data_IF_907532578852
#
_entry.id   IF_907532578852
#
_cell.length_a   1.000
_cell.length_b   1.000
_cell.length_c   1.000
_cell.angle_alpha   90.00
_cell.angle_beta   90.00
_cell.angle_gamma   90.00
#
_symmetry.space_group_name_H-M   'P 1'
#
loop_
_entity.id
_entity.type
_entity.pdbx_description
1 polymer ?
#
# COMPACT_ATOMS: atom_id res chain seq x y z
N UNK A 1 -4.12 2.46 -13.58
CA UNK A 1 -2.33 3.67 -13.88
C UNK A 1 -2.68 4.81 -14.86
N UNK A 2 -1.56 5.79 -14.44
CA UNK A 2 -1.41 6.88 -15.18
C UNK A 2 -0.64 6.96 -15.91
N UNK A 3 -0.30 7.98 -16.64
CA UNK A 3 0.83 8.09 -17.81
C UNK A 3 1.79 7.81 -17.37
N UNK A 4 3.18 7.06 -17.76
CA UNK A 4 4.94 6.65 -17.45
C UNK A 4 4.97 5.66 -16.49
N UNK A 5 4.29 5.44 -15.87
CA UNK A 5 4.11 4.29 -14.63
C UNK A 5 5.01 3.44 -15.13
N UNK A 6 6.18 2.64 -14.71
CA UNK A 6 6.87 1.44 -14.92
C UNK A 6 6.05 1.28 -13.51
N UNK A 7 5.48 -0.64 -13.99
CA UNK A 7 5.39 -1.80 -12.79
C UNK A 7 6.58 -2.16 -13.09
N UNK A 8 7.41 -2.70 -12.26
CA UNK A 8 8.53 -3.51 -12.20
C UNK A 8 9.10 -3.83 -11.62
N UNK A 9 9.66 -4.94 -11.56
CA UNK A 9 10.75 -6.26 -10.56
C UNK A 9 11.49 -5.26 -9.36
N UNK A 10 11.07 -5.29 -8.70
CA UNK A 10 12.81 -4.81 -7.60
C UNK A 10 12.81 -5.68 -6.91
N UNK A 11 14.50 -5.96 -6.78
CA UNK A 11 15.29 -6.84 -5.96
C UNK A 11 15.37 -8.15 -5.99
N UNK A 12 15.59 -8.69 -7.59
CA UNK A 12 15.39 -10.23 -8.27
C UNK A 12 16.60 -11.10 -7.97
N UNK A 13 15.98 -12.38 -7.32
CA UNK A 13 16.57 -13.40 -7.13
C UNK A 13 16.35 -14.63 -8.31
N UNK A 14 17.12 -15.18 -8.66
CA UNK A 14 16.17 -16.31 -9.87
C UNK A 14 15.56 -17.10 -9.65
N UNK A 15 15.15 -17.26 -8.22
CA UNK A 15 13.94 -18.41 -8.21
C UNK A 15 13.13 -17.76 -7.61
N UNK A 16 12.61 -16.34 -7.82
CA UNK A 16 11.43 -15.49 -7.19
C UNK A 16 10.42 -15.88 -8.20
N UNK A 17 9.00 -16.19 -8.23
CA UNK A 17 7.71 -16.22 -8.94
C UNK A 17 7.60 -14.65 -9.98
N UNK A 18 7.61 -14.65 -11.54
CA UNK A 18 6.99 -13.64 -12.24
C UNK A 18 5.69 -12.52 -11.37
N UNK A 19 6.29 -11.41 -11.94
CA UNK A 19 5.40 -10.08 -10.99
C UNK A 19 4.32 -10.60 -11.13
N UNK A 20 3.06 -10.64 -10.52
CA UNK A 20 1.78 -10.73 -11.22
C UNK A 20 0.83 -8.93 -10.42
N UNK A 21 0.47 -9.37 -11.75
CA UNK A 21 -0.60 -7.76 -11.85
C UNK A 21 -2.12 -8.31 -11.70
N UNK A 22 -2.87 -8.19 -10.65
CA UNK A 22 -4.34 -9.28 -10.65
C UNK A 22 -5.41 -8.30 -10.40
N UNK A 23 -6.51 -8.84 -11.37
CA UNK A 23 -8.00 -8.31 -10.89
C UNK A 23 -8.40 -10.12 -10.94
N UNK A 24 -9.38 -9.98 -9.84
CA UNK A 24 -10.69 -10.74 -9.76
C UNK A 24 -12.02 -10.10 -10.85
N UNK A 25 -12.11 -9.56 -11.67
CA UNK A 25 -13.01 -8.74 -12.17
C UNK A 25 -12.83 -9.55 -13.16
N UNK A 26 -13.72 -10.06 -14.01
CA UNK A 26 -14.47 -9.83 -15.52
C UNK A 26 -14.97 -8.76 -16.17
N UNK A 27 -14.96 -7.53 -15.64
CA UNK A 27 -15.76 -6.17 -16.47
C UNK A 27 -14.69 -5.47 -17.13
N UNK A 28 -15.75 -4.47 -18.04
CA UNK A 28 -14.64 -4.04 -18.85
C UNK A 28 -13.96 -2.91 -18.15
N UNK A 29 -12.76 -2.43 -18.61
CA UNK A 29 -11.76 -1.45 -18.22
C UNK A 29 -11.23 -1.46 -16.34
N UNK A 30 -11.39 -3.27 -15.85
CA UNK A 30 -10.90 -3.26 -14.69
C UNK A 30 -9.65 -3.26 -14.57
N UNK A 31 -9.22 -3.12 -15.42
CA UNK A 31 -7.54 -2.77 -15.85
C UNK A 31 -7.18 -1.58 -16.37
N UNK A 32 -6.76 -0.17 -16.13
CA UNK A 32 -6.45 0.73 -17.08
C UNK A 32 -5.61 1.20 -17.04
N UNK A 33 -4.64 1.04 -18.22
CA UNK A 33 -3.24 1.26 -18.42
C UNK A 33 -2.94 2.78 -18.99
N UNK A 34 -2.49 3.42 -18.99
CA UNK A 34 -2.32 4.62 -19.30
C UNK A 34 -1.53 4.88 -20.25
N UNK A 35 -1.13 6.05 -21.14
CA UNK A 35 -0.11 6.05 -22.32
C UNK A 35 1.37 6.23 -21.47
N UNK A 36 2.21 5.30 -21.93
CA UNK A 36 3.51 4.88 -21.78
C UNK A 36 3.75 4.93 -20.39
N UNK A 37 2.98 3.68 -19.71
CA UNK A 37 3.15 2.88 -18.62
C UNK A 37 3.81 1.78 -19.50
N UNK A 38 4.34 0.90 -18.29
CA UNK A 38 5.46 0.01 -18.78
C UNK A 38 4.85 -1.47 -17.51
N UNK A 39 4.90 -2.27 -18.13
CA UNK A 39 4.40 -4.07 -17.13
C UNK A 39 5.42 -4.55 -17.44
N UNK A 40 6.08 -5.24 -16.70
CA UNK A 40 7.19 -6.00 -16.68
C UNK A 40 6.68 -7.40 -16.04
N UNK A 41 5.95 -8.01 -16.43
CA UNK A 41 5.21 -9.33 -15.84
C UNK A 41 3.98 -9.25 -16.27
N UNK A 42 3.51 -10.65 -15.65
CA UNK A 42 1.74 -10.86 -16.15
C UNK A 42 0.95 -10.38 -15.41
N UNK A 43 -0.15 -9.92 -16.52
CA UNK A 43 -1.45 -9.67 -15.75
C UNK A 43 -2.73 -10.89 -15.34
N UNK A 44 -3.07 -11.02 -14.83
CA UNK A 44 -3.94 -11.84 -14.72
C UNK A 44 -5.52 -11.29 -14.32
N UNK A 45 -6.31 -11.53 -14.43
CA UNK A 45 -7.59 -11.44 -14.65
C UNK A 45 -8.67 -12.34 -14.43
N UNK A 46 -10.19 -12.07 -13.89
CA UNK A 46 -11.45 -12.67 -13.29
C UNK A 46 -11.01 -14.02 -13.99
N UNK A 47 -11.77 -15.21 -13.84
CA UNK A 47 -12.10 -16.27 -14.52
C UNK A 47 -13.19 -16.08 -15.17
N UNK A 48 -12.36 -16.70 -16.22
CA UNK A 48 -13.46 -16.51 -17.63
C UNK A 48 -13.38 -15.52 -18.21
N UNK A 49 -12.41 -14.34 -17.69
CA UNK A 49 -12.44 -12.55 -18.09
C UNK A 49 -11.58 -13.05 -19.53
N UNK A 50 -12.17 -11.81 -20.59
CA UNK A 50 -11.48 -11.41 -21.82
C UNK A 50 -9.97 -10.34 -21.66
N UNK A 51 -8.97 -10.57 -22.08
CA UNK A 51 -7.70 -9.73 -21.84
C UNK A 51 -8.42 -8.50 -22.98
N UNK A 52 -9.27 -8.48 -24.12
CA UNK A 52 -9.54 -7.40 -24.70
C UNK A 52 -10.46 -6.46 -24.58
N UNK A 53 -11.76 -6.90 -23.05
CA UNK A 53 -12.22 -6.05 -22.22
C UNK A 53 -12.15 -5.90 -21.51
N UNK A 54 -11.38 -6.73 -20.38
CA UNK A 54 -11.02 -6.08 -18.97
C UNK A 54 -10.10 -5.37 -18.93
N UNK A 55 -8.83 -5.08 -20.12
CA UNK A 55 -7.53 -4.06 -19.97
C UNK A 55 -7.80 -3.50 -20.76
N UNK A 56 -8.03 -1.81 -20.19
CA UNK A 56 -8.18 -0.68 -21.31
C UNK A 56 -7.01 -0.10 -21.47
N UNK A 57 -6.04 -1.01 -22.46
CA UNK A 57 -4.82 -0.21 -22.87
C UNK A 57 -5.15 1.36 -23.70
N UNK A 58 -4.59 2.28 -22.82
CA UNK A 58 -4.39 3.37 -23.72
C UNK A 58 -2.80 3.49 -24.25
N UNK A 59 -2.13 3.02 -24.46
CA UNK A 59 -0.57 3.27 -25.42
C UNK A 59 0.49 2.66 -24.25
N UNK A 60 0.07 1.52 -23.41
CA UNK A 60 1.02 1.36 -22.06
C UNK A 60 2.11 0.50 -23.35
N UNK A 61 3.27 -0.47 -22.24
CA UNK A 61 3.91 -1.21 -22.74
C UNK A 61 3.82 -2.53 -21.88
N UNK A 62 3.85 -3.69 -22.17
CA UNK A 62 3.35 -5.10 -21.40
C UNK A 62 4.42 -6.13 -22.13
N UNK A 63 5.32 -6.13 -21.52
CA UNK A 63 6.47 -7.10 -21.47
C UNK A 63 6.28 -8.63 -20.67
N UNK A 64 4.91 -8.66 -20.40
CA UNK A 64 4.59 -10.53 -20.01
C UNK A 64 3.48 -10.27 -21.01
N UNK A 65 2.62 -11.44 -20.47
CA UNK A 65 1.50 -12.42 -21.38
C UNK A 65 0.47 -12.07 -20.18
N UNK A 66 -0.98 -11.86 -20.44
CA UNK A 66 -2.31 -11.86 -19.59
C UNK A 66 -2.96 -13.09 -19.92
N UNK A 67 -3.12 -13.29 -19.14
CA UNK A 67 -4.40 -14.90 -18.43
C UNK A 67 -5.90 -14.71 -17.65
N UNK A 68 -6.28 -15.85 -17.75
CA UNK A 68 -7.39 -15.47 -17.12
C UNK A 68 -7.01 -16.52 -16.00
N UNK A 69 -7.61 -16.05 -14.95
CA UNK A 69 -7.13 -16.47 -13.12
C UNK A 69 -8.25 -18.18 -13.88
N UNK A 70 -7.65 -19.27 -13.17
CA UNK A 70 -7.94 -20.94 -12.81
C UNK A 70 -9.28 -21.05 -11.93
N UNK A 71 -8.91 -19.99 -11.20
CA UNK A 71 -9.94 -19.94 -9.72
C UNK A 71 -9.95 -18.65 -9.56
N UNK A 72 -11.12 -17.94 -8.87
CA UNK A 72 -11.08 -16.51 -7.83
C UNK A 72 -9.70 -16.54 -6.72
N UNK A 73 -9.15 -15.86 -6.54
CA UNK A 73 -8.56 -15.07 -5.53
C UNK A 73 -9.44 -14.69 -4.55
N UNK A 74 -9.32 -15.52 -3.34
CA UNK A 74 -10.19 -15.21 -2.17
C UNK A 74 -9.15 -14.48 -1.24
N UNK A 75 -8.98 -12.82 -0.81
CA UNK A 75 -7.60 -12.82 0.28
C UNK A 75 -8.11 -13.68 1.64
N UNK A 76 -7.47 -14.10 2.44
CA UNK A 76 -7.03 -14.02 3.75
C UNK A 76 -7.55 -12.93 4.41
N UNK A 77 -8.25 -12.99 5.44
CA UNK A 77 -9.10 -11.61 6.31
C UNK A 77 -7.76 -11.88 7.05
N UNK A 78 -7.75 -10.43 7.60
CA UNK A 78 -6.84 -9.85 8.65
C UNK A 78 -6.77 -10.31 9.93
N UNK A 79 -6.34 -10.92 11.16
CA UNK A 79 -6.43 -10.91 12.37
C UNK A 79 -4.76 -10.09 13.04
N UNK A 80 -5.59 -9.50 14.11
CA UNK A 80 -4.79 -8.96 15.11
C UNK A 80 -4.01 -9.63 16.23
N UNK A 81 -3.04 -9.94 16.28
CA UNK A 81 -2.79 -10.87 17.20
C UNK A 81 -2.70 -10.27 18.87
N UNK A 82 -3.74 -11.56 19.90
CA UNK A 82 -4.38 -11.46 20.81
C UNK A 82 -3.22 -10.71 21.51
N UNK A 83 -2.40 -10.50 21.78
CA UNK A 83 -1.01 -10.13 22.73
C UNK A 83 -1.25 -8.66 22.33
N UNK A 84 -1.73 -8.20 21.16
CA UNK A 84 -1.44 -6.86 20.31
C UNK A 84 -3.10 -6.35 21.24
N UNK A 85 -4.35 -6.71 20.49
CA UNK A 85 -5.81 -6.54 20.78
C UNK A 85 -6.39 -6.56 22.36
N UNK A 86 -5.50 -7.34 23.30
CA UNK A 86 -5.57 -7.54 24.67
C UNK A 86 -4.74 -6.17 25.43
N UNK A 87 -4.13 -5.31 24.77
CA UNK A 87 -3.56 -4.28 25.61
C UNK A 87 -4.72 -3.15 25.63
N UNK A 88 -4.42 -2.59 26.60
CA UNK A 88 -5.18 -1.18 26.66
C UNK A 88 -4.57 -0.13 25.44
N UNK A 89 -5.80 0.93 25.28
CA UNK A 89 -5.57 1.33 24.22
C UNK A 89 -4.93 2.47 25.21
N UNK A 90 -3.69 3.34 24.58
CA UNK A 90 -3.03 4.68 25.13
C UNK A 90 -4.05 6.06 24.28
N UNK A 91 -4.73 5.60 24.02
CA UNK A 91 -5.60 6.98 23.39
C UNK A 91 -5.06 7.65 21.90
N UNK A 92 -5.31 8.54 21.65
CA UNK A 92 -5.06 9.55 20.18
C UNK A 92 -3.54 10.04 20.40
N UNK A 93 -2.60 9.94 19.69
CA UNK A 93 -1.49 10.93 19.83
C UNK A 93 -1.90 11.67 18.24
N UNK A 94 -2.04 13.34 19.31
CA UNK A 94 -1.93 14.11 18.22
C UNK A 94 -0.99 15.57 18.47
N UNK A 95 0.10 14.99 18.47
CA UNK A 95 1.53 15.93 18.79
C UNK A 95 2.36 14.76 18.46
N UNK A 96 3.70 15.35 18.45
CA UNK A 96 5.21 14.88 18.25
C UNK A 96 5.67 13.88 18.96
N UNK A 97 5.54 12.76 18.59
CA UNK A 97 6.01 11.05 19.48
C UNK A 97 7.30 10.93 19.22
N UNK A 98 7.62 9.86 19.87
CA UNK A 98 8.44 8.75 19.39
C UNK A 98 7.96 7.58 19.65
N UNK A 99 7.56 6.96 19.23
CA UNK A 99 7.08 5.70 19.45
C UNK A 99 8.18 4.28 19.68
N UNK A 100 8.63 3.84 20.55
CA UNK A 100 9.89 3.20 20.70
C UNK A 100 9.45 1.38 20.90
N UNK A 101 7.92 1.28 21.32
CA UNK A 101 7.31 0.13 21.67
C UNK A 101 5.72 0.04 21.65
N UNK A 102 5.76 -1.24 20.53
CA UNK A 102 4.56 -1.91 20.49
C UNK A 102 3.28 -1.90 21.62
N UNK A 103 2.35 -1.06 20.99
CA UNK A 103 1.18 -0.68 21.37
C UNK A 103 -0.17 -0.58 20.58
N UNK A 104 -1.15 -0.38 21.48
CA UNK A 104 -2.76 -0.21 20.62
C UNK A 104 -3.18 1.43 21.13
N UNK A 105 -3.54 1.93 20.49
CA UNK A 105 -3.85 3.28 20.33
C UNK A 105 -5.68 3.33 19.69
N UNK A 106 -6.05 4.52 19.83
CA UNK A 106 -7.10 4.70 19.60
C UNK A 106 -7.20 5.55 17.84
N UNK A 107 -6.40 6.30 17.53
CA UNK A 107 -6.19 7.15 16.53
C UNK A 107 -4.69 7.85 16.36
N UNK A 108 -4.49 8.31 15.37
CA UNK A 108 -3.20 9.03 15.39
C UNK A 108 -3.86 10.71 14.34
N UNK A 109 -3.66 11.82 15.08
CA UNK A 109 -4.34 12.76 14.21
C UNK A 109 -3.35 13.66 14.54
N UNK A 110 -2.38 13.71 13.31
CA UNK A 110 -1.37 15.13 13.56
C UNK A 110 -1.73 16.26 12.94
N UNK A 111 -2.04 17.58 13.53
CA UNK A 111 -1.35 18.61 13.07
C UNK A 111 -0.49 18.83 11.78
N UNK A 112 -0.31 20.43 11.30
CA UNK A 112 0.52 20.61 10.23
C UNK A 112 1.82 19.96 10.59
N UNK A 113 3.08 20.09 10.14
CA UNK A 113 4.13 19.54 9.98
C UNK A 113 4.82 19.18 11.51
N UNK A 114 3.98 17.94 12.00
CA UNK A 114 3.53 17.46 13.31
C UNK A 114 4.60 15.56 12.81
N UNK A 115 5.15 15.04 13.50
CA UNK A 115 5.75 14.02 13.19
C UNK A 115 5.77 13.17 14.38
N UNK A 116 5.51 11.91 13.69
CA UNK A 116 5.26 10.31 14.53
C UNK A 116 6.60 9.68 14.07
N UNK A 117 7.79 9.32 15.50
CA UNK A 117 8.79 8.58 14.73
C UNK A 117 8.68 7.24 15.15
N UNK A 118 8.97 6.22 14.28
CA UNK A 118 8.90 4.28 15.22
C UNK A 118 10.62 4.48 15.11
N UNK A 119 10.72 4.12 16.45
CA UNK A 119 12.46 4.09 16.53
C UNK A 119 12.20 2.03 16.55
N UNK A 120 13.36 1.67 16.16
CA UNK A 120 12.99 -0.23 16.55
C UNK A 120 12.21 -1.00 15.87
N UNK A 121 11.84 -2.16 16.41
CA UNK A 121 10.57 -3.34 15.87
C UNK A 121 9.42 -3.00 16.39
N UNK A 122 8.66 -2.05 15.77
CA UNK A 122 7.01 -1.82 16.43
C UNK A 122 6.03 -2.61 15.30
N UNK A 123 5.00 -3.16 16.45
CA UNK A 123 3.64 -3.66 16.23
C UNK A 123 2.92 -2.72 16.60
N UNK A 124 2.28 -1.32 15.82
CA UNK A 124 1.21 -1.10 16.15
C UNK A 124 -0.29 -1.54 15.28
N UNK A 125 -1.52 -1.32 16.72
CA UNK A 125 -2.80 -1.53 16.35
C UNK A 125 -3.54 -0.31 16.35
N UNK A 126 -4.33 0.32 15.77
CA UNK A 126 -4.61 1.68 15.59
C UNK A 126 -6.16 1.71 15.25
N UNK A 127 -7.49 1.12 16.19
CA UNK A 127 -8.40 1.36 16.07
C UNK A 127 -9.43 2.05 15.37
N UNK A 128 -8.80 3.28 15.21
CA UNK A 128 -9.49 4.23 14.32
C UNK A 128 -8.47 4.57 13.20
N UNK A 129 -8.56 6.09 13.13
CA UNK A 129 -8.26 6.45 11.69
C UNK A 129 -6.59 7.14 11.80
N UNK A 130 -5.84 7.20 10.93
CA UNK A 130 -4.50 7.68 10.84
C UNK A 130 -4.62 9.08 10.10
N UNK A 131 -5.05 10.40 10.19
CA UNK A 131 -5.14 11.81 9.84
C UNK A 131 -3.65 12.19 9.77
N UNK A 132 -3.42 12.28 8.81
CA UNK A 132 -1.63 13.48 8.27
C UNK A 132 -2.21 14.86 8.19
N UNK A 133 -2.13 15.66 8.87
CA UNK A 133 -2.07 17.00 8.11
C UNK A 133 -1.05 17.77 7.57
N UNK A 134 -1.16 18.46 7.25
CA UNK A 134 -0.38 19.18 5.83
C UNK A 134 1.30 19.50 6.13
N UNK A 135 2.14 18.57 5.31
CA UNK A 135 3.31 18.48 5.60
C UNK A 135 3.71 17.34 7.18
N UNK A 136 2.37 16.72 7.55
CA UNK A 136 2.93 15.75 9.20
C UNK A 136 3.45 14.89 8.45
N UNK A 137 4.35 13.66 9.23
CA UNK A 137 5.17 12.83 8.88
C UNK A 137 4.92 11.74 9.69
N UNK A 138 4.36 10.21 9.45
CA UNK A 138 5.23 8.80 10.07
C UNK A 138 6.26 8.49 9.20
N UNK A 139 7.12 8.55 10.77
CA UNK A 139 8.92 8.01 9.87
C UNK A 139 8.96 6.97 10.58
N UNK A 140 9.63 5.90 9.70
CA UNK A 140 10.43 4.90 9.98
C UNK A 140 11.80 4.96 10.07
N UNK A 141 12.92 5.09 11.55
CA UNK A 141 14.12 5.26 10.81
C UNK A 141 14.56 4.17 10.13
N UNK A 142 16.40 4.62 9.93
CA UNK A 142 16.64 3.29 8.82
C UNK A 142 17.37 2.22 9.57
N UNK A 143 16.53 1.78 10.95
CA UNK A 143 17.02 0.74 11.58
C UNK A 143 15.64 0.48 12.62
N UNK A 144 14.91 0.84 12.19
CA UNK A 144 13.34 0.42 12.34
C UNK A 144 12.63 -0.59 11.50
N UNK A 145 11.89 -1.10 12.33
CA UNK A 145 10.10 -1.55 10.86
C UNK A 145 9.04 -1.48 11.91
N UNK A 146 8.24 -1.20 11.09
CA UNK A 146 6.59 -0.89 11.34
C UNK A 146 5.51 -2.08 10.35
N UNK A 147 4.98 -2.94 11.35
CA UNK A 147 4.02 -3.69 11.30
C UNK A 147 2.62 -2.85 12.12
N UNK A 148 1.95 -2.48 11.07
CA UNK A 148 0.45 -1.44 11.51
C UNK A 148 -0.93 -2.43 10.93
N UNK A 149 -1.56 -2.64 12.12
CA UNK A 149 -2.94 -3.09 12.14
C UNK A 149 -3.62 -1.79 12.42
N UNK A 150 -4.56 -2.28 11.01
CA UNK A 150 -5.44 -0.95 11.12
C UNK A 150 -6.94 -0.61 11.06
N UNK A 151 -7.75 -0.36 12.07
CA UNK A 151 -9.26 -0.47 12.40
C UNK A 151 -10.14 0.49 11.72
N UNK A 152 -9.01 1.54 11.45
CA UNK A 152 -10.26 2.92 10.38
C UNK A 152 -9.51 3.40 9.13
N UNK A 153 -9.50 4.58 9.14
CA UNK A 153 -8.48 4.68 7.63
C UNK A 153 -7.34 5.33 7.44
N UNK A 154 -7.04 5.29 6.26
CA UNK A 154 -5.74 6.38 6.43
C UNK A 154 -5.87 7.90 5.46
N UNK A 155 -5.95 9.06 6.04
CA UNK A 155 -6.05 10.21 5.56
C UNK A 155 -4.70 11.08 5.66
N UNK A 156 -4.31 11.24 4.56
CA UNK A 156 -2.84 12.46 3.97
C UNK A 156 -3.55 13.53 3.96
N UNK A 157 -3.12 14.51 4.12
CA UNK A 157 -3.71 15.94 3.28
C UNK A 157 -2.54 16.22 3.03
N UNK A 158 -1.90 17.33 2.56
CA UNK A 158 -0.94 18.19 1.28
C UNK A 158 0.26 18.00 1.88
N UNK A 159 1.19 17.55 1.06
CA UNK A 159 2.57 16.72 1.21
C UNK A 159 2.99 16.24 2.43
N UNK A 160 1.61 15.66 3.59
CA UNK A 160 2.30 14.37 4.39
C UNK A 160 2.82 13.40 3.60
N UNK A 161 3.34 12.37 4.61
CA UNK A 161 4.29 11.47 4.17
C UNK A 161 4.30 10.44 5.05
N UNK A 162 3.66 9.22 5.04
CA UNK A 162 4.03 7.79 5.72
C UNK A 162 5.60 7.82 4.90
N UNK A 163 7.11 7.69 5.34
CA UNK A 163 8.57 8.27 5.24
C UNK A 163 8.55 6.36 5.84
N UNK A 164 9.34 5.51 4.89
CA UNK A 164 10.33 4.36 5.31
C UNK A 164 11.55 4.78 5.28
N UNK A 165 12.19 5.02 6.01
CA UNK A 165 13.82 5.80 5.50
C UNK A 165 14.71 4.82 5.42
N UNK A 166 14.69 3.38 5.71
CA UNK A 166 14.69 2.29 5.57
C UNK A 166 15.58 2.27 3.94
N UNK A 167 14.05 2.77 3.07
CA UNK A 167 13.92 2.21 2.24
C UNK A 167 13.92 0.64 1.49
N UNK A 168 13.64 -0.13 2.58
CA UNK A 168 13.35 -1.39 2.34
C UNK A 168 11.79 -1.68 2.72
N UNK A 169 11.23 -1.90 1.07
CA UNK A 169 9.66 -2.46 1.52
C UNK A 169 9.23 -3.23 2.56
N UNK A 170 9.63 -3.92 3.01
CA UNK A 170 9.58 -5.18 3.98
C UNK A 170 9.75 -4.56 5.15
N UNK A 171 10.55 -2.99 5.54
CA UNK A 171 10.29 -2.53 6.54
C UNK A 171 8.75 -1.77 7.14
N UNK A 172 7.98 -2.14 6.43
CA UNK A 172 6.80 -1.31 6.72
C UNK A 172 5.48 -2.36 5.86
N UNK A 173 4.81 -2.75 6.98
CA UNK A 173 3.72 -3.45 6.60
C UNK A 173 2.28 -2.62 6.91
N UNK A 174 1.65 -2.82 6.29
CA UNK A 174 0.01 -2.06 6.29
C UNK A 174 -0.86 -3.03 6.39
N UNK A 175 -1.70 -3.63 7.33
CA UNK A 175 -2.66 -4.59 7.40
C UNK A 175 -4.10 -3.99 7.43
N UNK A 176 -4.75 -3.64 6.46
CA UNK A 176 -6.52 -3.36 7.01
C UNK A 176 -7.01 -4.00 7.36
N UNK A 177 -7.65 -3.70 8.06
CA UNK A 177 -8.54 -5.06 8.86
C UNK A 177 -9.91 -4.53 8.14
N UNK A 178 -11.36 -5.41 8.80
CA UNK A 178 -12.33 -5.16 7.85
C UNK A 178 -13.15 -3.88 7.75
N UNK A 179 -12.84 -3.14 8.99
CA UNK A 179 -13.41 -1.77 8.62
C UNK A 179 -12.95 -0.75 8.13
N UNK A 180 -11.71 -1.08 7.59
CA UNK A 180 -10.67 -0.13 6.97
C UNK A 180 -11.57 -0.02 5.12
N UNK A 181 -11.83 1.06 5.14
CA UNK A 181 -12.21 1.36 4.04
C UNK A 181 -11.63 1.72 2.66
N UNK A 182 -10.97 2.94 3.13
CA UNK A 182 -9.64 3.95 2.25
C UNK A 182 -8.56 3.86 2.88
N UNK A 183 -7.40 3.87 1.90
CA UNK A 183 -5.84 3.81 2.50
C UNK A 183 -5.36 5.06 1.22
N UNK A 184 -5.62 6.42 1.60
CA UNK A 184 -4.99 7.71 0.89
C UNK A 184 -4.00 8.37 1.23
N UNK A 185 -2.40 8.67 0.36
CA UNK A 185 -1.44 8.96 0.64
C UNK A 185 -1.23 10.71 -0.22
N UNK A 186 -0.95 11.71 0.41
CA UNK A 186 -0.61 12.43 -0.30
C UNK A 186 0.51 13.23 -0.16
N UNK A 187 1.38 12.19 -0.26
CA UNK A 187 3.30 12.91 -0.01
C UNK A 187 3.31 12.91 -1.59
N UNK A 188 4.49 13.94 -1.60
CA UNK A 188 4.99 13.98 -2.56
C UNK A 188 7.05 13.12 -2.92
N UNK A 189 6.88 12.04 -2.34
CA UNK A 189 8.38 11.48 -1.81
C UNK A 189 8.06 10.14 -1.81
N UNK A 190 8.73 9.03 -2.70
CA UNK A 190 8.72 7.50 -3.07
C UNK A 190 8.26 6.88 -1.45
N UNK A 191 7.20 6.06 -1.99
CA UNK A 191 6.82 5.06 -0.64
C UNK A 191 7.54 3.71 -1.02
N UNK A 192 8.00 3.36 0.43
CA UNK A 192 8.59 1.74 0.74
C UNK A 192 7.51 1.00 1.41
N UNK A 193 6.86 0.09 1.37
CA UNK A 193 6.27 -0.55 2.23
C UNK A 193 5.22 -1.61 1.41
N UNK A 194 4.95 -2.72 2.33
CA UNK A 194 3.44 -3.71 2.05
C UNK A 194 2.19 -3.04 2.00
N UNK A 195 1.53 -3.11 1.50
CA UNK A 195 -0.47 -2.74 1.91
C UNK A 195 -1.19 -4.36 1.42
N UNK A 196 -1.92 -4.77 2.65
CA UNK A 196 -2.31 -5.77 2.60
C UNK A 196 -3.88 -5.10 3.35
N UNK A 197 -5.18 -4.90 2.32
CA UNK A 197 -5.98 -4.00 2.72
C UNK A 197 -7.60 -4.56 1.93
N UNK A 198 -8.12 -5.49 1.83
CA UNK A 198 -8.76 -6.26 0.79
C UNK A 198 -10.00 -5.62 0.60
N UNK A 199 -10.53 -4.98 2.03
CA UNK A 199 -11.27 -3.85 1.90
C UNK A 199 -11.34 -2.46 1.13
N UNK A 200 -10.12 -2.20 1.24
CA UNK A 200 -9.52 -0.58 1.30
C UNK A 200 -9.87 -0.76 -0.36
N UNK A 201 -10.27 1.30 -0.30
CA UNK A 201 -9.44 1.54 -1.96
C UNK A 201 -7.72 2.51 -1.65
N UNK A 202 -6.91 1.87 -2.07
CA UNK A 202 -5.55 2.55 -1.82
C UNK A 202 -5.45 3.64 -3.17
N UNK A 203 -5.38 4.67 -2.52
CA UNK A 203 -5.36 6.00 -3.35
C UNK A 203 -3.70 6.17 -2.97
N UNK A 204 -2.96 6.35 -3.82
CA UNK A 204 -1.55 7.30 -3.87
C UNK A 204 -1.39 8.07 -4.88
N UNK A 205 -1.49 9.66 -3.99
CA UNK A 205 -1.20 10.97 -5.20
C UNK A 205 0.14 11.03 -5.48
N UNK A 206 1.21 10.25 -4.36
CA UNK A 206 2.62 10.45 -5.29
C UNK A 206 3.24 10.91 -5.93
N UNK A 207 3.94 11.85 -6.56
CA UNK A 207 4.59 12.30 -7.86
C UNK A 207 6.04 11.29 -7.62
N UNK A 208 6.26 10.59 -6.28
CA UNK A 208 7.87 10.02 -6.73
C UNK A 208 7.18 8.41 -7.21
N UNK A 209 7.94 7.32 -6.47
CA UNK A 209 7.81 6.52 -6.69
C UNK A 209 7.34 4.96 -5.56
N UNK A 210 6.09 4.06 -5.84
CA UNK A 210 5.66 2.86 -4.83
C UNK A 210 6.74 1.78 -4.78
N UNK A 211 7.08 1.17 -3.82
CA UNK A 211 7.84 -0.06 -4.15
C UNK A 211 7.30 -0.72 -2.70
N UNK A 212 6.90 -1.96 -3.41
CA UNK A 212 6.29 -2.94 -2.36
C UNK A 212 5.48 -3.80 -3.05
N UNK A 213 4.62 -4.41 -1.89
CA UNK A 213 3.22 -5.17 -2.64
C UNK A 213 2.41 -4.34 -2.28
N UNK A 214 1.20 -4.37 -3.14
CA UNK A 214 -0.43 -4.24 -2.81
C UNK A 214 -1.59 -4.76 -3.30
N UNK A 215 -2.34 -5.48 -1.78
CA UNK A 215 -3.46 -6.16 -2.35
C UNK A 215 -4.37 -5.43 -1.19
N UNK A 216 -5.43 -4.97 -2.37
CA UNK A 216 -6.76 -3.86 -1.86
C UNK A 216 -7.72 -4.11 -2.30
N UNK A 217 -9.12 -3.62 -2.14
CA UNK A 217 -10.17 -3.44 -2.92
C UNK A 217 -10.24 -2.94 -4.33
N UNK A 218 -9.45 -1.93 -4.64
CA UNK A 218 -9.24 -1.11 -5.59
C UNK A 218 -7.34 -0.35 -5.59
N UNK A 219 -7.02 -0.08 -6.42
CA UNK A 219 -5.49 0.38 -6.52
C UNK A 219 -5.70 1.75 -7.32
N UNK A 220 -5.30 2.53 -6.58
CA UNK A 220 -5.03 3.99 -7.66
C UNK A 220 -3.84 4.75 -8.05
N UNK A 221 -3.08 4.97 -9.08
CA UNK A 221 -2.27 5.95 -8.79
C UNK A 221 -2.58 7.19 -9.60
N UNK A 222 -2.40 8.19 -9.22
CA UNK A 222 -3.00 9.47 -9.41
C UNK A 222 -2.57 10.47 -10.19
N UNK A 223 -0.33 10.26 -9.85
CA UNK A 223 0.33 11.43 -10.52
C UNK A 223 1.75 10.41 -11.26
N UNK A 224 2.35 10.68 -11.98
CA UNK A 224 3.44 10.54 -12.63
C UNK A 224 4.21 9.35 -11.66
N UNK A 225 4.30 8.75 -10.99
CA UNK A 225 5.33 8.10 -10.02
C UNK A 225 5.55 6.48 -10.84
N UNK A 226 6.26 5.57 -10.88
CA UNK A 226 6.52 4.44 -11.09
C UNK A 226 5.93 3.43 -9.71
N UNK A 227 5.63 1.97 -9.81
CA UNK A 227 5.19 1.64 -8.91
C UNK A 227 6.00 0.08 -8.99
N UNK A 228 6.96 -0.39 -8.40
CA UNK A 228 7.63 -1.19 -8.05
C UNK A 228 7.53 -2.29 -7.16
N UNK A 229 7.06 -3.53 -8.10
CA UNK A 229 6.63 -4.63 -7.12
C UNK A 229 7.84 -5.28 -6.51
N UNK A 230 7.84 -5.61 -5.57
CA UNK A 230 8.74 -6.25 -4.23
C UNK A 230 7.52 -7.85 -3.67
N UNK A 231 8.02 -8.32 -3.94
CA UNK A 231 7.41 -10.03 -2.97
C UNK A 231 7.59 -10.03 -1.20
N UNK A 232 7.09 -9.69 -0.24
CA UNK A 232 7.35 -9.86 0.67
C UNK A 232 8.08 -11.60 1.45
N UNK A 233 8.76 -11.79 1.06
CA UNK A 233 9.19 -13.20 1.53
C UNK A 233 8.59 -13.24 3.31
#
# INVERSE_FOLDING_TARGET
MKNGTTVGWYNYDADDRDMQIGTNSTEPGSIVLKNTSIIDGDIFMGMGGNPDDVITDNGATVNGSTFALTQIYEPSPVMVPESLESLPSLGTIDDNTTISSSARYDSINLGNRETVIICGDITLYITGDIILGNSAQLGIENDASLVLYLGGDIEGKKSSAVNNETQDPQKLKIYGLDSCETIEFKNSADFYGAIYAPNADVIVHNSGNVYGAVTAKSFKQKNSGTFNYDMPR
#
